data_IF_425404058636
#
_entry.id   IF_425404058636
#
_cell.length_a   1.000
_cell.length_b   1.000
_cell.length_c   1.000
_cell.angle_alpha   90.00
_cell.angle_beta   90.00
_cell.angle_gamma   90.00
#
_symmetry.space_group_name_H-M   'P 1'
#
loop_
_entity.id
_entity.type
_entity.pdbx_description
1 polymer ?
#
# COMPACT_ATOMS: atom_id res chain seq x y z
N UNK A 1 5.17 -20.07 0.26
CA UNK A 1 4.55 -18.72 -0.61
C UNK A 1 5.43 -18.28 -1.33
N UNK A 2 4.49 -17.63 -2.03
CA UNK A 2 5.06 -17.34 -3.51
C UNK A 2 4.85 -15.53 -3.19
N UNK A 3 6.51 -15.17 -3.88
CA UNK A 3 6.59 -13.70 -3.69
C UNK A 3 5.37 -12.64 -4.58
N UNK A 4 4.99 -11.76 -3.24
CA UNK A 4 3.58 -11.10 -3.67
C UNK A 4 4.26 -10.08 -5.29
N UNK A 5 3.05 -10.72 -6.03
CA UNK A 5 3.21 -9.50 -7.09
C UNK A 5 4.22 -8.31 -6.99
N UNK A 6 4.47 -7.82 -7.81
CA UNK A 6 5.54 -6.44 -8.15
C UNK A 6 4.46 -5.58 -8.62
N UNK A 7 3.51 -5.33 -7.59
CA UNK A 7 3.01 -3.84 -7.69
C UNK A 7 2.87 -3.08 -6.72
N UNK A 8 2.87 -1.56 -6.40
CA UNK A 8 2.99 -0.83 -5.40
C UNK A 8 1.45 -0.01 -5.93
N UNK A 9 0.49 0.10 -5.38
CA UNK A 9 -0.44 0.77 -5.59
C UNK A 9 -0.73 1.62 -4.37
N UNK A 10 -0.67 3.12 -4.42
CA UNK A 10 -1.66 3.88 -3.45
C UNK A 10 -2.27 5.03 -4.36
N UNK A 11 -3.00 5.03 -3.42
CA UNK A 11 -4.45 5.88 -3.33
C UNK A 11 -4.09 7.43 -2.81
N UNK A 12 -4.25 9.08 -3.42
CA UNK A 12 -3.54 9.78 -2.87
C UNK A 12 -5.53 10.44 -3.36
N UNK A 13 -5.15 11.97 -3.31
CA UNK A 13 -6.38 13.05 -3.67
C UNK A 13 -6.17 13.12 -5.08
N UNK A 14 -7.43 13.27 -5.65
CA UNK A 14 -7.69 13.04 -7.34
C UNK A 14 -6.51 14.29 -7.87
N UNK A 15 -6.80 15.70 -6.82
CA UNK A 15 -5.77 16.91 -7.30
C UNK A 15 -4.47 16.96 -7.55
N UNK A 16 -3.91 15.84 -6.20
CA UNK A 16 -2.41 15.97 -6.69
C UNK A 16 -2.11 14.69 -6.82
N UNK A 17 -2.64 13.84 -7.96
CA UNK A 17 -2.44 13.11 -9.08
C UNK A 17 -1.22 13.05 -10.18
N UNK A 18 -1.23 14.79 -10.50
CA UNK A 18 -0.34 14.88 -11.73
C UNK A 18 0.98 15.65 -11.04
N UNK A 19 0.75 15.71 -9.70
CA UNK A 19 2.21 16.23 -9.01
C UNK A 19 2.91 15.63 -9.04
N UNK A 20 2.21 14.02 -8.84
CA UNK A 20 2.95 12.52 -8.39
C UNK A 20 3.81 11.93 -9.53
N UNK A 21 2.35 12.44 -10.75
CA UNK A 21 2.79 11.55 -12.23
C UNK A 21 4.54 12.57 -12.43
N UNK A 22 4.36 13.87 -12.46
CA UNK A 22 5.57 14.68 -12.62
C UNK A 22 6.83 14.13 -11.93
N UNK A 23 6.63 13.94 -10.31
CA UNK A 23 8.01 13.57 -9.76
C UNK A 23 8.37 12.69 -10.06
N UNK A 24 7.82 11.42 -10.19
CA UNK A 24 8.17 10.02 -10.75
C UNK A 24 8.41 10.32 -11.86
N UNK A 25 8.24 11.02 -12.95
CA UNK A 25 8.85 11.24 -14.35
C UNK A 25 10.23 11.42 -13.95
N UNK A 26 10.34 12.78 -13.44
CA UNK A 26 11.59 13.41 -12.71
C UNK A 26 12.20 12.40 -12.48
N UNK A 27 12.04 11.59 -11.56
CA UNK A 27 13.22 10.62 -10.57
C UNK A 27 13.38 9.71 -11.64
N UNK A 28 12.65 9.16 -12.31
CA UNK A 28 13.19 7.80 -13.77
C UNK A 28 14.10 8.41 -14.57
N UNK A 29 13.70 9.85 -15.30
CA UNK A 29 14.70 10.57 -16.29
C UNK A 29 16.06 10.57 -15.42
N UNK A 30 15.95 11.04 -14.36
CA UNK A 30 17.04 11.46 -13.39
C UNK A 30 18.15 10.01 -13.37
N UNK A 31 17.35 9.23 -13.14
CA UNK A 31 18.22 7.90 -12.87
C UNK A 31 18.08 6.94 -13.80
N UNK A 32 17.56 6.93 -15.10
CA UNK A 32 17.62 6.11 -15.64
C UNK A 32 17.37 5.09 -15.54
N UNK A 33 15.99 4.54 -14.64
CA UNK A 33 15.95 2.96 -14.23
C UNK A 33 14.81 2.78 -15.22
N UNK A 34 15.27 1.50 -15.84
CA UNK A 34 14.53 0.89 -16.87
C UNK A 34 12.63 0.66 -16.10
N UNK A 35 12.02 1.71 -16.20
CA UNK A 35 10.76 1.33 -16.08
C UNK A 35 9.96 0.42 -17.32
N UNK A 36 9.90 -0.63 -17.38
CA UNK A 36 9.29 -1.64 -19.05
C UNK A 36 8.14 -1.52 -19.01
N UNK A 37 7.13 -0.85 -18.19
CA UNK A 37 5.82 -1.28 -17.75
C UNK A 37 4.90 0.12 -17.50
N UNK A 38 4.10 0.57 -18.28
CA UNK A 38 3.13 1.67 -18.35
C UNK A 38 2.80 1.62 -16.33
N UNK A 39 2.20 3.25 -16.53
CA UNK A 39 2.33 3.29 -14.82
C UNK A 39 0.87 3.82 -15.21
N UNK A 40 0.06 2.95 -14.32
CA UNK A 40 -1.64 2.93 -14.42
C UNK A 40 -2.37 4.18 -13.69
N UNK A 41 -3.12 4.99 -13.94
CA UNK A 41 -3.99 6.07 -13.29
C UNK A 41 -5.40 5.35 -13.07
N UNK A 42 -6.17 5.62 -12.18
CA UNK A 42 -7.62 5.38 -12.28
C UNK A 42 -8.06 6.17 -11.06
N UNK A 43 -9.25 6.88 -11.33
CA UNK A 43 -10.20 7.74 -10.60
C UNK A 43 -11.53 6.94 -9.96
N UNK A 44 -11.29 7.10 -8.76
CA UNK A 44 -12.31 6.60 -7.60
C UNK A 44 -12.75 7.31 -6.61
N UNK A 45 -14.32 7.41 -6.29
CA UNK A 45 -14.95 8.45 -5.94
C UNK A 45 -14.79 7.88 -4.43
N UNK A 46 -15.08 9.07 -3.25
CA UNK A 46 -14.72 8.77 -2.12
C UNK A 46 -15.79 8.04 -1.38
N UNK A 47 -15.33 6.99 -0.28
CA UNK A 47 -16.56 6.59 0.35
C UNK A 47 -16.18 6.52 1.86
N UNK A 48 -17.56 5.73 2.47
CA UNK A 48 -16.84 5.61 4.11
C UNK A 48 -17.05 4.50 4.79
N UNK A 49 -15.99 3.44 4.18
CA UNK A 49 -15.78 2.29 4.44
C UNK A 49 -14.41 2.29 5.19
N UNK A 50 -14.27 2.29 6.76
CA UNK A 50 -13.13 2.07 7.40
C UNK A 50 -11.70 1.99 7.20
N UNK A 51 -11.39 1.44 6.51
CA UNK A 51 -9.77 0.59 5.94
C UNK A 51 -10.06 1.09 4.20
N UNK A 52 -10.72 1.62 4.15
CA UNK A 52 -10.56 2.16 2.23
C UNK A 52 -9.56 2.86 2.39
N UNK A 53 -8.75 2.87 1.07
CA UNK A 53 -7.91 3.91 1.36
C UNK A 53 -8.49 5.39 0.05
N UNK A 54 -9.77 5.23 -0.30
CA UNK A 54 -10.60 6.37 -0.71
C UNK A 54 -11.88 6.66 0.62
N UNK A 55 -11.13 6.72 1.87
CA UNK A 55 -12.08 6.87 2.72
C UNK A 55 -12.49 8.22 2.89
N UNK A 56 -13.30 8.89 2.81
CA UNK A 56 -14.39 10.26 2.90
C UNK A 56 -12.90 11.24 1.75
N UNK A 57 -12.77 10.62 0.74
CA UNK A 57 -12.03 11.79 -0.26
C UNK A 57 -12.05 11.31 -1.44
N UNK A 58 -12.03 11.48 -2.68
CA UNK A 58 -12.01 11.15 -3.73
C UNK A 58 -10.59 11.23 -4.25
N UNK A 59 -10.01 9.76 -5.03
CA UNK A 59 -8.68 9.64 -5.14
C UNK A 59 -8.42 8.93 -6.31
N UNK A 60 -7.08 9.40 -6.74
CA UNK A 60 -6.04 9.38 -7.91
C UNK A 60 -5.43 7.32 -7.25
N UNK A 61 -5.68 6.58 -7.98
CA UNK A 61 -5.02 5.44 -7.85
C UNK A 61 -3.69 5.29 -9.03
N UNK A 62 -2.65 5.31 -8.65
CA UNK A 62 -1.20 5.66 -9.14
C UNK A 62 -0.84 4.05 -9.21
N UNK A 63 -0.50 3.54 -10.49
CA UNK A 63 -0.12 2.01 -10.11
C UNK A 63 1.68 1.95 -10.81
N UNK A 64 2.59 1.18 -10.44
CA UNK A 64 3.30 1.14 -11.03
C UNK A 64 3.70 -0.70 -11.05
N UNK A 65 4.22 -1.22 -12.14
CA UNK A 65 4.38 -2.85 -12.63
C UNK A 65 5.86 -2.95 -13.12
N UNK A 66 6.33 -4.02 -12.38
CA UNK A 66 7.64 -4.82 -13.14
C UNK A 66 7.15 -6.03 -13.74
N UNK A 67 7.39 -6.59 -14.85
CA UNK A 67 7.41 -7.92 -15.58
C UNK A 67 8.07 -8.58 -14.83
N UNK A 68 7.88 -9.49 -14.27
CA UNK A 68 8.81 -10.83 -13.98
C UNK A 68 9.05 -12.34 -14.74
N UNK A 69 10.04 -12.30 -15.28
CA UNK A 69 10.35 -13.46 -16.82
C UNK A 69 10.63 -14.51 -16.05
N UNK A 70 9.47 -15.65 -16.05
CA UNK A 70 9.77 -16.99 -16.11
C UNK A 70 9.52 -16.73 -14.22
N UNK A 71 9.15 -16.02 -13.49
CA UNK A 71 8.71 -16.01 -12.31
C UNK A 71 9.66 -16.30 -11.26
N UNK A 72 10.79 -15.27 -12.09
CA UNK A 72 11.92 -14.90 -11.60
C UNK A 72 11.67 -13.44 -10.70
N UNK A 73 12.69 -13.00 -9.77
CA UNK A 73 12.48 -11.75 -9.02
C UNK A 73 13.48 -10.90 -9.61
N UNK A 74 12.99 -9.53 -10.47
CA UNK A 74 13.86 -8.80 -10.72
C UNK A 74 14.15 -8.08 -9.16
N UNK A 75 15.60 -7.12 -9.30
CA UNK A 75 15.58 -6.48 -8.72
C UNK A 75 14.84 -4.99 -8.80
N UNK A 76 13.83 -4.47 -7.84
CA UNK A 76 12.53 -3.53 -7.81
C UNK A 76 13.04 -2.67 -6.52
N UNK A 77 13.62 -2.96 -5.76
CA UNK A 77 13.63 -2.60 -4.41
C UNK A 77 13.77 -1.13 -4.59
N UNK A 78 15.20 -0.29 -5.10
CA UNK A 78 15.35 0.62 -5.03
C UNK A 78 13.92 1.30 -6.31
N UNK A 79 13.17 0.91 -7.38
CA UNK A 79 11.81 1.99 -7.54
C UNK A 79 10.66 2.07 -6.67
N UNK A 80 10.77 0.33 -5.71
CA UNK A 80 9.54 0.48 -5.03
C UNK A 80 9.94 1.60 -3.99
N UNK A 81 11.06 1.99 -3.20
CA UNK A 81 11.27 2.96 -1.88
C UNK A 81 10.79 4.45 -2.89
N UNK A 82 11.51 4.57 -4.19
CA UNK A 82 11.68 5.58 -4.41
C UNK A 82 9.86 6.13 -4.74
N UNK A 83 9.33 5.22 -5.41
CA UNK A 83 8.08 5.53 -5.59
C UNK A 83 7.33 5.34 -4.41
N UNK A 84 7.27 4.78 -3.47
CA UNK A 84 6.61 4.91 -1.71
C UNK A 84 6.87 6.08 -1.56
N UNK A 85 7.92 6.84 -1.23
CA UNK A 85 8.72 8.13 -0.99
C UNK A 85 7.66 9.16 -1.66
N UNK A 86 7.81 8.93 -2.88
CA UNK A 86 7.14 10.25 -3.60
C UNK A 86 5.71 10.39 -3.16
N UNK A 87 5.09 8.65 -3.15
CA UNK A 87 3.49 9.03 -2.53
C UNK A 87 3.10 9.27 -1.25
N UNK A 88 4.18 8.64 0.07
CA UNK A 88 4.38 9.11 1.42
C UNK A 88 4.15 10.66 1.51
N UNK A 89 4.80 11.46 0.66
CA UNK A 89 4.95 12.65 0.61
C UNK A 89 3.89 13.46 0.03
N UNK A 90 2.88 12.77 -0.58
CA UNK A 90 1.69 13.26 -0.66
C UNK A 90 0.38 12.72 0.12
N UNK A 91 0.87 12.19 0.93
CA UNK A 91 -0.36 12.13 1.55
C UNK A 91 -0.97 10.27 1.08
N UNK A 92 -0.31 9.55 0.06
CA UNK A 92 -0.79 8.63 -0.38
C UNK A 92 -0.82 7.31 0.70
N UNK A 93 -1.86 6.39 0.76
CA UNK A 93 -2.52 5.06 1.26
C UNK A 93 -2.09 4.48 0.32
N UNK A 94 -1.30 3.05 0.92
CA UNK A 94 -1.12 1.76 0.42
C UNK A 94 -2.76 1.11 0.16
N UNK A 95 -2.75 0.42 -1.12
CA UNK A 95 -3.81 -0.66 -1.15
C UNK A 95 -3.27 -1.62 -0.64
N UNK A 96 -4.40 -2.45 0.03
CA UNK A 96 -4.18 -3.65 0.54
C UNK A 96 -3.65 -4.94 0.37
N UNK A 97 -4.22 -5.05 -1.01
CA UNK A 97 -3.75 -6.35 -1.76
C UNK A 97 -2.52 -5.99 -2.68
N UNK A 98 -1.64 -5.08 -2.36
CA UNK A 98 -0.19 -4.71 -3.30
C UNK A 98 0.94 -4.31 -1.92
N UNK A 99 1.88 -4.83 -2.49
CA UNK A 99 3.28 -4.25 -1.60
C UNK A 99 3.13 -3.05 -1.10
N UNK A 100 3.88 -3.31 0.10
CA UNK A 100 3.76 -1.94 1.38
C UNK A 100 4.86 -2.00 2.08
N UNK A 101 5.37 -1.24 2.72
CA UNK A 101 6.46 -1.33 4.04
C UNK A 101 6.05 -0.81 5.01
N UNK A 102 5.16 0.17 5.17
CA UNK A 102 3.90 0.78 5.76
C UNK A 102 3.78 0.11 7.19
N UNK A 103 4.31 0.50 8.24
CA UNK A 103 4.36 0.00 9.78
C UNK A 103 2.56 0.03 10.61
N UNK A 104 2.52 -0.52 11.57
CA UNK A 104 1.18 -0.19 12.14
C UNK A 104 0.59 1.42 12.34
N UNK A 105 1.83 1.93 12.66
CA UNK A 105 1.68 3.46 13.41
C UNK A 105 1.41 4.26 12.10
N UNK A 106 2.00 3.97 11.12
CA UNK A 106 1.80 4.92 9.64
C UNK A 106 0.16 4.48 9.17
N UNK A 107 -0.18 2.90 9.66
CA UNK A 107 -1.78 3.08 8.86
C UNK A 107 -2.59 3.84 10.09
N UNK A 108 -2.24 3.42 11.36
CA UNK A 108 -3.29 4.18 12.30
C UNK A 108 -3.35 5.75 11.96
N UNK A 109 -2.03 6.05 11.68
CA UNK A 109 -2.31 7.61 10.64
C UNK A 109 -2.74 7.97 9.81
N UNK A 110 -2.83 6.71 8.71
CA UNK A 110 -3.64 7.13 7.38
C UNK A 110 -4.86 7.15 7.27
N UNK A 111 -5.40 6.56 8.65
CA UNK A 111 -6.89 5.97 8.72
C UNK A 111 -7.85 6.59 9.61
N UNK A 112 -8.47 7.60 9.41
CA UNK A 112 -9.02 8.11 10.28
C UNK A 112 -10.36 6.96 11.52
N UNK A 113 -10.56 5.97 10.86
CA UNK A 113 -11.23 5.25 11.74
C UNK A 113 -10.31 4.14 11.95
N UNK A 114 -9.26 4.15 12.20
CA UNK A 114 -8.27 3.16 12.54
C UNK A 114 -9.08 2.26 13.64
N UNK A 115 -9.18 3.29 14.69
CA UNK A 115 -9.18 3.01 16.02
C UNK A 115 -10.73 1.90 15.88
N UNK A 116 -11.69 2.31 15.47
CA UNK A 116 -12.92 1.93 15.66
C UNK A 116 -13.29 1.16 14.89
N UNK A 117 -12.22 0.54 13.57
CA UNK A 117 -12.04 -0.55 13.53
C UNK A 117 -11.57 -1.82 13.54
N UNK A 118 -10.58 -1.50 14.77
CA UNK A 118 -9.37 -2.08 15.50
C UNK A 118 -10.68 -2.58 16.52
N UNK A 119 -11.17 -1.94 17.41
CA UNK A 119 -12.61 -1.97 18.14
C UNK A 119 -13.43 -3.47 17.75
N UNK A 120 -13.95 -2.99 16.44
CA UNK A 120 -14.83 -4.16 15.53
C UNK A 120 -14.39 -5.40 15.57
N UNK A 121 -12.93 -5.02 14.87
CA UNK A 121 -12.13 -6.62 14.97
C UNK A 121 -12.35 -7.22 16.23
N UNK A 122 -11.81 -6.64 17.69
CA UNK A 122 -11.46 -7.66 18.46
C UNK A 122 -12.41 -7.42 19.23
N UNK A 123 -14.12 -7.19 19.06
CA UNK A 123 -15.06 -7.71 19.56
C UNK A 123 -15.39 -9.25 18.64
N UNK A 124 -15.32 -8.92 17.16
CA UNK A 124 -15.96 -9.75 16.15
C UNK A 124 -15.06 -11.32 16.03
N UNK A 125 -14.14 -10.96 16.39
CA UNK A 125 -12.62 -11.93 16.31
C UNK A 125 -11.89 -12.18 17.53
N UNK A 126 -11.95 -12.20 18.74
CA UNK A 126 -11.42 -12.11 19.33
C UNK A 126 -10.22 -12.50 19.95
N UNK A 127 -10.35 -13.93 19.29
CA UNK A 127 -9.19 -14.96 18.90
C UNK A 127 -8.13 -14.46 18.26
N UNK A 128 -8.49 -13.90 16.98
CA UNK A 128 -7.71 -13.63 16.18
C UNK A 128 -7.50 -14.32 14.76
N UNK A 129 -8.52 -15.31 14.85
CA UNK A 129 -8.52 -16.07 13.79
C UNK A 129 -8.16 -15.97 12.63
N UNK A 130 -8.80 -14.98 11.95
CA UNK A 130 -9.05 -14.01 10.75
C UNK A 130 -7.47 -13.15 10.23
N UNK A 131 -6.61 -13.26 11.31
CA UNK A 131 -5.24 -12.86 11.24
C UNK A 131 -4.15 -13.46 10.81
N UNK A 132 -3.22 -13.02 9.36
CA UNK A 132 -1.91 -13.66 9.11
C UNK A 132 -1.42 -12.64 9.62
N UNK A 133 0.42 -12.86 9.29
CA UNK A 133 1.46 -12.23 9.97
C UNK A 133 1.29 -11.09 8.96
N UNK A 134 0.75 -10.68 7.62
CA UNK A 134 1.08 -9.24 7.63
C UNK A 134 -0.39 -8.72 8.48
N UNK A 135 -1.18 -9.06 8.83
CA UNK A 135 -1.96 -8.36 9.34
C UNK A 135 -1.57 -7.98 10.77
N UNK A 136 -0.41 -9.04 11.27
CA UNK A 136 -0.25 -8.79 12.88
C UNK A 136 0.47 -7.52 12.49
N UNK A 137 1.39 -7.58 11.68
CA UNK A 137 2.20 -6.65 11.82
C UNK A 137 1.24 -5.02 11.69
N UNK A 138 0.57 -5.30 10.13
CA UNK A 138 0.04 -3.95 10.28
C UNK A 138 -1.16 -3.80 11.02
N UNK A 139 -1.81 -4.35 12.26
CA UNK A 139 -2.49 -4.07 13.43
C UNK A 139 -1.43 -3.67 14.37
N UNK A 140 -0.03 -3.83 14.46
CA UNK A 140 0.50 -3.98 15.66
C UNK A 140 0.19 -4.70 16.83
N UNK A 141 0.48 -5.88 16.47
CA UNK A 141 0.26 -7.25 17.24
C UNK A 141 1.33 -7.80 17.41
N UNK A 142 1.97 -8.54 18.77
CA UNK A 142 2.93 -9.27 18.56
C UNK A 142 2.53 -10.44 18.13
N UNK A 143 3.60 -11.13 17.60
CA UNK A 143 3.30 -12.76 16.70
C UNK A 143 2.37 -13.79 17.62
N UNK A 144 1.42 -14.21 17.49
CA UNK A 144 1.05 -15.03 18.53
C UNK A 144 2.32 -16.19 18.36
N UNK A 145 2.53 -16.74 19.88
CA UNK A 145 3.22 -17.65 19.95
C UNK A 145 2.43 -19.10 19.68
N UNK A 146 1.68 -19.07 19.16
CA UNK A 146 0.34 -20.37 19.69
C UNK A 146 0.35 -20.95 18.09
N UNK A 147 1.88 -21.78 17.18
CA UNK A 147 1.72 -22.88 16.97
C UNK A 147 2.51 -23.51 17.20
N UNK A 148 3.16 -24.37 18.06
CA UNK A 148 3.60 -25.59 18.43
C UNK A 148 2.47 -26.03 19.38
N UNK A 149 2.11 -27.33 18.16
CA UNK A 149 0.93 -27.91 18.75
C UNK A 149 1.17 -28.99 17.71
#
# INVERSE_FOLDING_TARGET
MKPPLPFVLLSLREKTGVVVLFELKEWLERTRLPAHLPVEVRFVKGDNNYLSPCYQQDSCYINIIMYRPFNKLVSHETYWTAYQNIMAKHGGRPHWAKDHKYSGAEFQSLYPKWKEFCQARETLDPNGMFLNSNLERVFGMKPSNSYIA
#
